data_IF_084829977642
#
_entry.id   IF_084829977642
#
_cell.length_a   1.000
_cell.length_b   1.000
_cell.length_c   1.000
_cell.angle_alpha   90.00
_cell.angle_beta   90.00
_cell.angle_gamma   90.00
#
_symmetry.space_group_name_H-M   'P 1'
#
loop_
_entity.id
_entity.type
_entity.pdbx_description
1 polymer ?
#
# COMPACT_ATOMS: atom_id res chain seq x y z
N UNK A 1 9.07 -15.45 -11.49
CA UNK A 1 7.78 -14.94 -11.59
C UNK A 1 7.99 -13.93 -12.66
N UNK A 2 7.30 -13.38 -13.77
CA UNK A 2 7.64 -12.52 -14.42
C UNK A 2 6.99 -11.00 -14.37
N UNK A 3 6.09 -11.22 -13.12
CA UNK A 3 5.87 -10.25 -12.52
C UNK A 3 5.23 -10.25 -11.19
N UNK A 4 5.00 -9.25 -10.39
CA UNK A 4 4.65 -9.48 -9.01
C UNK A 4 3.86 -8.32 -8.81
N UNK A 5 2.22 -8.73 -8.49
CA UNK A 5 1.69 -8.45 -7.77
C UNK A 5 0.89 -8.49 -6.07
N UNK A 6 1.40 -7.51 -5.60
CA UNK A 6 1.20 -7.37 -4.38
C UNK A 6 -0.04 -7.33 -3.75
N UNK A 7 0.08 -8.53 -2.95
CA UNK A 7 -1.70 -8.57 -2.25
C UNK A 7 -1.97 -8.06 -1.09
N UNK A 8 -1.93 -7.35 -0.55
CA UNK A 8 -1.17 -6.32 0.35
C UNK A 8 -2.56 -6.48 1.49
N UNK A 9 -3.68 -6.82 0.94
CA UNK A 9 -4.80 -7.07 2.21
C UNK A 9 -4.30 -8.25 3.11
N UNK A 10 -4.03 -9.33 2.33
CA UNK A 10 -3.36 -10.67 3.03
C UNK A 10 -2.14 -10.54 3.68
N UNK A 11 -1.00 -9.54 3.02
CA UNK A 11 0.35 -9.59 3.49
C UNK A 11 0.10 -8.61 4.72
N UNK A 12 -0.56 -8.03 4.78
CA UNK A 12 -1.01 -6.84 5.82
C UNK A 12 -1.80 -7.75 7.19
N UNK A 13 -2.57 -8.90 6.74
CA UNK A 13 -2.94 -9.79 7.69
C UNK A 13 -2.30 -10.92 8.05
N UNK A 14 -1.09 -11.51 7.51
CA UNK A 14 0.59 -11.93 8.06
C UNK A 14 0.88 -11.31 8.80
N UNK A 15 1.18 -9.92 8.25
CA UNK A 15 2.42 -9.54 8.92
C UNK A 15 1.97 -8.76 10.33
N UNK A 16 0.36 -8.26 10.72
CA UNK A 16 -0.10 -8.00 11.90
C UNK A 16 -0.45 -9.50 12.42
N UNK A 17 -0.47 -10.76 12.08
CA UNK A 17 -1.47 -11.49 12.74
C UNK A 17 -2.94 -11.87 12.64
N UNK A 18 -3.49 -10.43 11.96
CA UNK A 18 -5.25 -10.18 12.16
C UNK A 18 -6.33 -10.59 11.13
N UNK A 19 -6.48 -11.34 11.67
CA UNK A 19 -8.06 -11.62 10.57
C UNK A 19 -8.86 -10.34 10.07
N UNK A 20 -8.99 -9.63 8.87
CA UNK A 20 -9.64 -8.96 8.43
C UNK A 20 -11.67 -8.45 8.91
N UNK A 21 -11.87 -9.65 8.93
CA UNK A 21 -12.96 -10.11 9.03
C UNK A 21 -13.59 -10.27 11.26
N UNK A 22 -12.56 -10.57 11.34
CA UNK A 22 -12.60 -10.27 12.84
C UNK A 22 -12.09 -9.11 13.58
N UNK A 23 -10.98 -8.22 12.81
CA UNK A 23 -10.55 -7.12 12.70
C UNK A 23 -11.53 -6.25 13.47
N UNK A 24 -12.64 -5.54 13.16
CA UNK A 24 -13.75 -4.77 12.97
C UNK A 24 -14.43 -4.41 14.42
N UNK A 25 -13.77 -5.41 15.63
CA UNK A 25 -14.00 -5.70 16.78
C UNK A 25 -13.78 -4.74 17.89
N UNK A 26 -12.48 -4.49 17.44
CA UNK A 26 -11.33 -4.02 18.08
C UNK A 26 -10.21 -2.71 17.21
N UNK A 27 -10.15 -3.06 16.23
CA UNK A 27 -9.42 -1.80 15.42
C UNK A 27 -9.72 -0.36 15.32
N UNK A 28 -11.23 -0.36 15.21
CA UNK A 28 -11.56 1.54 15.61
C UNK A 28 -11.13 1.85 16.77
N UNK A 29 -11.25 1.08 18.17
CA UNK A 29 -10.81 1.07 18.83
C UNK A 29 -9.64 1.30 19.15
N UNK A 30 -8.36 0.83 18.91
CA UNK A 30 -6.94 0.83 18.36
C UNK A 30 -6.77 1.77 17.53
N UNK A 31 -7.52 2.64 16.57
CA UNK A 31 -6.92 4.13 16.01
C UNK A 31 -7.90 4.81 16.63
N UNK A 32 -8.66 5.14 17.26
CA UNK A 32 -9.81 5.95 18.04
C UNK A 32 -8.56 6.18 19.84
N UNK A 33 -7.65 5.04 20.26
CA UNK A 33 -6.70 5.86 21.03
C UNK A 33 -5.79 5.65 21.22
N UNK A 34 -4.60 5.72 19.49
CA UNK A 34 -3.86 6.10 19.23
C UNK A 34 -2.65 5.01 19.44
N UNK A 35 -3.22 3.73 19.44
CA UNK A 35 -2.12 2.56 19.69
C UNK A 35 -1.78 2.37 18.11
N UNK A 36 -2.58 2.52 17.19
CA UNK A 36 -2.72 2.20 15.56
C UNK A 36 -2.47 3.61 15.30
N UNK A 37 -2.06 4.18 14.19
CA UNK A 37 -1.87 5.66 13.52
C UNK A 37 -3.35 5.69 12.52
N UNK A 38 -3.35 4.88 11.90
CA UNK A 38 -4.76 4.37 11.07
C UNK A 38 -4.57 2.60 10.96
N UNK A 39 -6.31 2.51 10.65
CA UNK A 39 -6.52 1.11 9.69
C UNK A 39 -5.48 0.42 8.60
N UNK A 40 -4.67 -0.43 9.11
CA UNK A 40 -3.59 -0.79 8.24
C UNK A 40 -4.20 -1.22 7.35
N UNK A 41 -5.32 -1.87 7.35
CA UNK A 41 -6.52 -2.25 5.88
C UNK A 41 -6.73 -1.29 4.68
N UNK A 42 -6.39 -0.27 5.42
CA UNK A 42 -6.99 1.14 4.57
C UNK A 42 -5.78 2.13 3.91
N UNK A 43 -4.85 2.01 5.03
CA UNK A 43 -3.88 3.01 4.37
C UNK A 43 -2.58 1.43 4.60
N UNK A 44 -1.58 1.95 4.02
CA UNK A 44 -0.26 0.93 3.98
C UNK A 44 0.29 1.00 5.37
N UNK A 45 0.27 -0.11 6.40
CA UNK A 45 1.54 0.28 7.37
C UNK A 45 2.69 0.23 7.09
N UNK A 46 3.80 0.78 7.80
CA UNK A 46 5.24 0.95 7.88
C UNK A 46 6.37 -0.25 7.85
N UNK A 47 5.15 -1.40 8.01
CA UNK A 47 6.14 -2.47 8.68
C UNK A 47 5.97 -3.26 7.62
N UNK A 48 4.73 -3.52 7.07
CA UNK A 48 4.18 -3.94 5.81
C UNK A 48 4.63 -3.28 4.19
N UNK A 49 5.03 -1.90 4.32
CA UNK A 49 5.97 -0.41 3.39
C UNK A 49 7.17 -1.89 3.29
N UNK A 50 7.83 -2.10 4.27
CA UNK A 50 9.39 -2.69 4.50
C UNK A 50 9.46 -3.83 3.63
N UNK A 51 8.30 -4.90 3.91
CA UNK A 51 7.86 -5.98 2.78
C UNK A 51 8.10 -5.97 1.46
N UNK A 52 7.33 -4.58 1.50
CA UNK A 52 6.95 -4.70 -0.36
C UNK A 52 7.84 -3.91 -0.33
N UNK A 53 8.82 -2.70 -0.17
CA UNK A 53 10.29 -2.49 -0.58
C UNK A 53 10.99 -3.70 -0.57
N UNK A 54 11.17 -4.33 0.02
CA UNK A 54 12.58 -5.86 0.09
C UNK A 54 11.96 -6.93 -0.79
N UNK A 55 10.70 -6.81 -1.43
CA UNK A 55 10.08 -7.56 -2.17
C UNK A 55 10.31 -7.13 -4.01
N UNK A 56 10.46 -5.58 -3.91
CA UNK A 56 10.95 -4.89 -5.10
C UNK A 56 12.20 -5.53 -4.93
N UNK A 57 13.07 -4.83 -4.32
CA UNK A 57 14.55 -5.03 -4.01
C UNK A 57 15.21 -6.07 -5.02
N UNK A 58 14.62 -7.33 -3.57
CA UNK A 58 15.41 -8.51 -4.09
C UNK A 58 14.60 -9.17 -5.37
N UNK A 59 13.19 -8.79 -5.55
CA UNK A 59 12.87 -9.20 -6.85
C UNK A 59 13.32 -8.39 -8.41
N UNK A 60 13.86 -7.43 -8.37
CA UNK A 60 14.45 -6.53 -9.46
C UNK A 60 15.90 -7.09 -9.17
N UNK A 61 16.54 -7.66 -8.24
CA UNK A 61 18.19 -7.62 -7.90
C UNK A 61 18.15 -9.46 -8.71
N UNK A 62 17.60 -9.82 -9.02
CA UNK A 62 17.10 -10.92 -9.83
C UNK A 62 16.67 -11.64 -11.27
N UNK A 63 15.81 -10.03 -11.57
CA UNK A 63 15.09 -9.55 -12.87
C UNK A 63 15.27 -8.20 -12.84
N UNK A 64 16.44 -7.29 -13.30
CA UNK A 64 15.96 -5.92 -13.75
C UNK A 64 14.89 -5.11 -14.09
N UNK A 65 14.13 -5.72 -15.05
CA UNK A 65 12.98 -5.62 -15.98
C UNK A 65 11.51 -6.25 -15.06
N UNK A 66 11.77 -6.37 -13.91
CA UNK A 66 10.29 -6.87 -13.39
C UNK A 66 9.48 -6.20 -13.14
N UNK A 67 8.11 -6.81 -13.46
CA UNK A 67 7.24 -5.59 -13.48
C UNK A 67 6.57 -5.81 -11.45
N UNK A 68 5.63 -4.62 -11.28
CA UNK A 68 5.83 -4.85 -10.09
C UNK A 68 4.51 -3.76 -9.82
N UNK A 69 3.58 -4.32 -9.05
CA UNK A 69 2.14 -3.46 -8.96
C UNK A 69 1.90 -3.77 -7.45
N UNK A 70 0.56 -3.21 -7.30
CA UNK A 70 -0.47 -3.42 -5.97
C UNK A 70 -1.65 -3.78 -5.96
N UNK A 71 -2.15 -4.47 -5.78
CA UNK A 71 -4.02 -4.81 -5.59
C UNK A 71 -4.47 -4.68 -4.31
N UNK A 72 -5.94 -4.10 -4.52
CA UNK A 72 -6.82 -4.19 -3.00
C UNK A 72 -7.05 -2.69 -2.90
N UNK A 73 -7.13 -2.46 -1.50
CA UNK A 73 -7.78 -1.01 -1.05
C UNK A 73 -6.71 -0.07 -0.85
N UNK A 74 -5.86 -0.19 -0.53
CA UNK A 74 -4.58 0.33 -0.76
C UNK A 74 -3.94 0.77 -1.89
N UNK A 75 -4.36 0.08 -3.17
CA UNK A 75 -4.42 0.42 -4.69
C UNK A 75 -5.13 1.95 -5.15
N UNK A 76 -5.71 2.59 -4.55
CA UNK A 76 -6.70 3.53 -4.38
C UNK A 76 -6.49 4.53 -3.12
N UNK A 77 -5.31 4.11 -2.01
CA UNK A 77 -5.61 5.16 -1.09
C UNK A 77 -4.10 6.17 -1.61
N UNK A 78 -3.81 7.36 -1.10
CA UNK A 78 -3.22 8.60 -1.70
C UNK A 78 -1.76 8.19 -1.47
N UNK A 79 -1.72 7.66 -0.02
CA UNK A 79 -0.59 7.96 0.71
C UNK A 79 0.20 6.72 0.71
N UNK A 80 -0.67 5.24 0.38
CA UNK A 80 -0.16 4.25 0.02
C UNK A 80 0.29 4.20 -1.42
N UNK A 81 0.09 4.93 -2.30
CA UNK A 81 0.01 5.37 -3.67
C UNK A 81 1.57 6.18 -3.83
N UNK A 82 1.89 7.05 -3.16
CA UNK A 82 2.79 7.91 -2.28
C UNK A 82 3.87 6.95 -2.52
N UNK A 83 4.35 6.12 -1.28
CA UNK A 83 4.77 5.28 -1.11
C UNK A 83 5.15 4.01 -2.15
N UNK A 84 4.06 3.54 -3.32
CA UNK A 84 4.44 2.76 -4.06
C UNK A 84 4.99 3.48 -5.35
N UNK A 85 5.17 4.61 -5.18
CA UNK A 85 5.80 5.47 -6.32
C UNK A 85 6.80 5.42 -5.78
N UNK A 86 7.68 6.04 -4.50
CA UNK A 86 8.47 6.01 -3.84
C UNK A 86 9.45 4.43 -4.09
N UNK A 87 9.07 3.50 -3.71
CA UNK A 87 9.53 2.38 -3.84
C UNK A 87 9.81 1.83 -5.51
N UNK A 88 8.96 2.85 -6.44
CA UNK A 88 9.03 2.49 -8.05
C UNK A 88 8.32 0.88 -8.25
N UNK A 89 7.02 1.08 -7.86
CA UNK A 89 6.16 0.35 -8.37
C UNK A 89 5.64 0.54 -9.75
N UNK A 90 5.33 -0.44 -10.79
CA UNK A 90 4.74 0.10 -12.35
C UNK A 90 3.58 0.22 -12.26
N UNK A 91 2.40 0.18 -11.16
CA UNK A 91 1.26 0.40 -11.53
C UNK A 91 0.67 -0.23 -10.00
N UNK A 92 -0.75 0.73 -10.10
CA UNK A 92 -1.36 0.51 -8.53
C UNK A 92 -2.78 0.05 -9.37
N UNK A 93 -3.66 -0.93 -8.91
CA UNK A 93 -4.92 -1.67 -9.24
C UNK A 93 -5.72 -1.28 -8.14
N UNK A 94 -6.86 -0.81 -8.29
CA UNK A 94 -8.03 -0.76 -7.44
C UNK A 94 -9.76 -0.47 -8.24
N UNK A 95 -10.64 -0.27 -7.13
CA UNK A 95 -12.23 -0.59 -7.26
C UNK A 95 -12.01 0.40 -8.44
N UNK A 96 -12.94 0.06 -9.50
CA UNK A 96 -13.57 1.05 -10.49
C UNK A 96 -13.72 2.72 -10.66
N UNK A 97 -14.44 2.47 -9.07
CA UNK A 97 -14.99 4.08 -8.55
C UNK A 97 -13.69 4.57 -7.72
N UNK A 98 -12.62 4.09 -7.14
CA UNK A 98 -11.48 4.85 -6.64
C UNK A 98 -10.16 5.09 -7.90
N UNK A 99 -10.23 4.49 -9.38
CA UNK A 99 -9.75 5.01 -10.37
C UNK A 99 -9.24 6.30 -10.49
N UNK A 100 -10.13 7.43 -10.73
CA UNK A 100 -9.81 8.68 -10.43
C UNK A 100 -9.08 9.62 -9.61
N UNK A 101 -9.65 8.83 -8.11
CA UNK A 101 -8.40 9.67 -6.92
C UNK A 101 -7.28 8.81 -7.37
N UNK A 102 -7.11 7.45 -7.54
CA UNK A 102 -5.76 7.11 -7.60
C UNK A 102 -4.89 7.38 -8.92
N UNK A 103 -5.41 7.95 -9.89
CA UNK A 103 -4.93 8.88 -11.06
C UNK A 103 -4.29 10.18 -10.75
N UNK A 104 -5.13 11.02 -9.93
CA UNK A 104 -5.13 12.04 -9.42
C UNK A 104 -3.60 11.93 -7.99
N UNK A 105 -3.76 10.87 -7.81
CA UNK A 105 -2.57 10.37 -6.34
C UNK A 105 -1.07 10.25 -6.83
N UNK A 106 -1.26 9.20 -7.90
CA UNK A 106 -0.11 9.04 -8.71
C UNK A 106 0.32 10.19 -9.60
N UNK A 107 -0.37 11.00 -10.12
CA UNK A 107 0.41 12.37 -10.92
C UNK A 107 0.79 13.43 -9.53
N UNK A 108 0.32 13.34 -8.23
CA UNK A 108 1.06 14.24 -7.28
C UNK A 108 1.78 13.63 -6.56
N UNK A 109 2.08 12.45 -6.41
CA UNK A 109 3.19 11.65 -5.76
C UNK A 109 4.69 12.10 -7.03
N UNK A 110 4.26 11.82 -8.47
CA UNK A 110 5.39 12.45 -9.73
C UNK A 110 5.91 13.43 -9.73
N UNK A 111 4.94 14.56 -9.47
CA UNK A 111 5.36 15.93 -8.89
C UNK A 111 6.09 17.10 -7.73
N UNK A 112 5.97 15.73 -6.60
CA UNK A 112 6.14 15.86 -5.83
C UNK A 112 5.47 16.42 -4.75
N UNK A 113 4.23 17.09 -5.31
CA UNK A 113 3.06 17.77 -4.70
C UNK A 113 2.41 16.97 -3.17
N UNK A 114 2.45 15.49 -2.78
CA UNK A 114 2.11 15.09 -1.90
C UNK A 114 3.60 15.30 -0.84
N UNK A 115 2.86 16.22 0.04
CA UNK A 115 3.90 16.97 1.20
C UNK A 115 3.81 15.73 2.73
N UNK A 116 4.86 16.05 3.81
CA UNK A 116 4.08 15.02 4.83
C UNK A 116 3.24 15.53 5.75
N UNK A 117 2.36 16.63 5.37
CA UNK A 117 1.26 17.01 6.02
C UNK A 117 -0.08 16.23 4.87
N UNK A 118 0.00 16.11 4.21
CA UNK A 118 -1.30 15.05 3.00
C UNK A 118 -0.72 13.59 3.14
N UNK A 119 0.22 13.14 4.31
CA UNK A 119 0.48 11.89 4.67
C UNK A 119 0.30 11.55 5.95
#
# INVERSE_FOLDING_TARGET
AEFFSFGTNDLTQTTFGLSRDDAGRFLPYYVEHGILPDDPFQTLDSGVEKLVELGVRLGRQQRPGLKIGICGEHGGDPRSIAFCHQVGLNYVSCSPFRVPVARLAAAQAAIGALTERDV
#
